data_IF_038605478270
#
_entry.id   IF_038605478270
#
_cell.length_a   1.000
_cell.length_b   1.000
_cell.length_c   1.000
_cell.angle_alpha   90.00
_cell.angle_beta   90.00
_cell.angle_gamma   90.00
#
_symmetry.space_group_name_H-M   'P 1'
#
loop_
_entity.id
_entity.type
_entity.pdbx_description
1 polymer ?
#
# COMPACT_ATOMS: atom_id res chain seq x y z
N UNK A 1 32.24 32.38 56.44
CA UNK A 1 31.19 31.92 55.96
C UNK A 1 31.52 31.70 54.62
N UNK A 2 30.68 30.88 54.18
CA UNK A 2 30.64 30.14 52.90
C UNK A 2 29.19 30.25 52.32
N UNK A 3 29.31 31.03 51.03
CA UNK A 3 28.31 31.24 50.52
C UNK A 3 27.85 29.58 49.78
N UNK A 4 26.61 29.16 50.02
CA UNK A 4 26.27 28.07 49.22
C UNK A 4 24.99 28.58 48.06
N UNK A 5 25.66 28.50 46.46
CA UNK A 5 24.69 29.10 45.23
C UNK A 5 24.13 28.09 45.10
N UNK A 6 22.86 28.14 45.17
CA UNK A 6 21.88 26.73 44.91
C UNK A 6 21.70 26.81 43.41
N UNK A 7 22.24 25.99 42.42
CA UNK A 7 21.82 26.01 40.92
C UNK A 7 20.22 25.55 40.73
N UNK A 8 19.39 26.69 40.47
CA UNK A 8 17.84 26.38 40.12
C UNK A 8 17.98 25.46 38.71
N UNK A 9 17.73 23.83 38.64
CA UNK A 9 17.36 23.18 37.47
C UNK A 9 15.40 24.00 37.18
N UNK A 10 16.10 24.25 35.92
CA UNK A 10 14.94 25.32 35.38
C UNK A 10 14.08 23.62 34.31
N UNK A 11 12.56 23.88 34.95
CA UNK A 11 11.67 23.16 34.42
C UNK A 11 11.39 23.00 33.00
N UNK A 12 12.30 22.16 32.44
CA UNK A 12 11.77 22.27 30.44
C UNK A 12 10.14 21.66 30.76
N UNK A 13 8.98 22.75 30.67
CA UNK A 13 8.12 22.34 29.96
C UNK A 13 8.35 21.85 28.61
N UNK A 14 8.09 20.67 27.95
CA UNK A 14 7.94 20.08 27.60
C UNK A 14 6.87 21.22 26.75
N UNK A 15 6.46 21.91 25.89
CA UNK A 15 6.00 22.22 25.04
C UNK A 15 5.50 21.51 23.95
N UNK A 16 4.61 20.45 24.12
CA UNK A 16 4.07 20.03 22.83
C UNK A 16 3.64 21.01 22.27
N UNK A 17 4.39 21.71 21.11
CA UNK A 17 4.07 22.55 20.59
C UNK A 17 3.02 21.85 19.39
N UNK A 18 1.42 21.96 19.61
CA UNK A 18 0.50 21.28 18.55
C UNK A 18 0.64 22.00 17.44
N UNK A 19 1.06 21.11 16.20
CA UNK A 19 1.26 21.75 15.10
C UNK A 19 0.16 22.25 14.15
N UNK A 20 0.25 23.29 14.33
CA UNK A 20 -0.91 24.17 13.61
C UNK A 20 -0.86 24.43 12.05
N UNK A 21 -2.08 24.55 11.35
CA UNK A 21 -2.36 24.58 10.52
C UNK A 21 -1.48 25.72 9.57
N UNK A 22 -0.75 25.60 8.92
CA UNK A 22 0.56 26.52 8.41
C UNK A 22 0.10 26.72 6.63
N UNK A 23 -1.41 26.28 6.30
CA UNK A 23 -1.80 26.51 4.87
C UNK A 23 -1.25 25.51 3.57
N UNK A 24 -1.16 25.65 2.24
CA UNK A 24 -0.76 24.70 1.58
C UNK A 24 0.76 24.55 1.29
N UNK A 25 1.18 23.43 1.65
CA UNK A 25 2.37 22.81 1.71
C UNK A 25 3.92 24.04 0.22
N UNK A 26 4.94 24.37 0.42
CA UNK A 26 5.60 24.52 -1.23
C UNK A 26 5.78 23.43 -1.74
N UNK A 27 5.93 22.26 -0.83
CA UNK A 27 6.36 21.32 -1.53
C UNK A 27 5.22 19.60 -1.42
N UNK A 28 4.58 18.88 -2.02
CA UNK A 28 4.11 17.40 -1.74
C UNK A 28 5.20 16.36 -1.99
N UNK A 29 5.77 15.12 -1.40
CA UNK A 29 6.83 14.41 -1.56
C UNK A 29 5.43 12.72 -1.90
N UNK A 30 4.90 12.31 -2.91
CA UNK A 30 4.52 11.11 -3.05
C UNK A 30 4.78 10.33 -3.42
N UNK A 31 4.98 8.95 -2.98
CA UNK A 31 5.47 7.90 -2.42
C UNK A 31 4.38 6.90 -3.71
N UNK A 32 4.73 5.47 -4.36
CA UNK A 32 4.11 5.03 -5.05
C UNK A 32 4.60 3.61 -5.70
N UNK A 33 4.35 2.76 -6.07
CA UNK A 33 5.14 1.72 -6.87
C UNK A 33 4.79 1.22 -8.32
N UNK A 34 5.63 1.42 -9.58
CA UNK A 34 5.05 0.95 -10.90
C UNK A 34 4.73 -0.58 -11.16
N UNK A 35 3.57 -0.50 -9.99
CA UNK A 35 2.65 -1.76 -10.05
C UNK A 35 1.16 -1.45 -10.91
N UNK A 36 -0.11 -2.40 -11.43
CA UNK A 36 -1.32 -2.49 -11.78
C UNK A 36 -1.77 -1.75 -10.58
N UNK A 37 -2.06 -2.69 -9.02
CA UNK A 37 -2.20 -2.14 -8.44
C UNK A 37 -2.30 -0.75 -7.59
N UNK A 38 -1.21 0.03 -8.42
CA UNK A 38 -1.12 1.12 -8.06
C UNK A 38 -2.04 2.19 -9.05
N UNK A 39 -3.13 2.01 -9.85
CA UNK A 39 -3.09 2.65 -10.58
C UNK A 39 -3.68 4.05 -10.53
N UNK A 40 -4.20 3.85 -9.13
CA UNK A 40 -4.62 5.15 -8.62
C UNK A 40 -3.98 6.47 -8.67
N UNK A 41 -2.64 6.18 -8.27
CA UNK A 41 -1.42 6.71 -8.33
C UNK A 41 -1.01 7.48 -10.52
N UNK A 42 -1.15 5.99 -10.71
CA UNK A 42 -0.56 6.37 -11.88
C UNK A 42 -1.53 7.09 -13.11
N UNK A 43 -2.60 6.89 -12.77
CA UNK A 43 -3.46 7.74 -13.53
C UNK A 43 -3.42 8.99 -12.89
N UNK A 44 -3.37 9.12 -12.23
CA UNK A 44 -3.50 11.07 -11.15
C UNK A 44 -2.22 11.64 -11.55
N UNK A 45 -1.29 10.93 -11.47
CA UNK A 45 0.47 11.46 -12.65
C UNK A 45 0.44 11.77 -14.13
N UNK A 46 -0.34 10.71 -14.32
CA UNK A 46 -0.27 10.82 -16.04
C UNK A 46 -0.92 11.42 -16.86
N UNK A 47 -2.13 11.72 -16.14
CA UNK A 47 -3.35 12.78 -16.39
C UNK A 47 -3.55 14.30 -15.55
N UNK A 48 -2.26 14.53 -14.89
CA UNK A 48 -2.21 15.58 -13.76
C UNK A 48 -3.09 15.94 -13.11
N UNK A 49 -3.68 14.69 -12.68
CA UNK A 49 -5.17 15.04 -11.54
C UNK A 49 -4.69 15.23 -10.13
N UNK A 50 -3.72 15.51 -9.79
CA UNK A 50 -3.63 15.88 -8.62
C UNK A 50 -2.77 17.08 -8.82
N UNK A 51 -2.00 17.71 -9.91
CA UNK A 51 -1.70 18.80 -9.86
C UNK A 51 -2.67 19.90 -9.98
N UNK A 52 -3.92 19.25 -10.70
CA UNK A 52 -4.88 20.37 -11.18
C UNK A 52 -5.56 20.70 -9.43
N UNK A 53 -4.97 20.03 -8.50
CA UNK A 53 -5.86 20.50 -7.06
C UNK A 53 -4.82 21.63 -5.98
N UNK A 54 -3.44 21.09 -7.01
CA UNK A 54 -2.03 21.62 -5.68
C UNK A 54 -2.25 23.24 -5.91
N UNK A 55 -2.79 23.67 -6.44
CA UNK A 55 -2.19 24.96 -7.07
C UNK A 55 -1.13 25.02 -7.22
N UNK A 56 -0.23 26.07 -5.99
CA UNK A 56 1.31 26.29 -6.08
C UNK A 56 2.57 25.55 -5.80
N UNK A 57 1.60 24.23 -5.12
CA UNK A 57 2.23 23.33 -4.62
C UNK A 57 3.01 22.39 -5.23
N UNK A 58 4.00 22.56 -5.05
CA UNK A 58 4.86 21.28 -6.38
C UNK A 58 5.00 20.05 -5.58
N UNK A 59 4.63 19.50 -6.76
CA UNK A 59 4.60 17.85 -6.65
C UNK A 59 5.47 16.95 -6.92
N UNK A 60 6.28 16.45 -5.95
CA UNK A 60 7.53 15.22 -6.21
C UNK A 60 6.97 13.78 -6.11
N UNK A 61 6.98 13.28 -7.26
CA UNK A 61 6.75 12.10 -7.42
C UNK A 61 8.09 11.23 -7.12
N UNK A 62 7.84 10.21 -6.12
CA UNK A 62 9.23 8.98 -5.71
C UNK A 62 8.34 7.99 -6.01
N UNK A 63 9.15 7.16 -6.83
CA UNK A 63 9.12 5.66 -6.62
C UNK A 63 9.86 5.08 -6.10
N UNK A 64 9.09 3.46 -5.34
CA UNK A 64 9.83 2.69 -4.94
C UNK A 64 9.62 1.08 -5.45
N UNK A 65 10.41 0.32 -5.09
CA UNK A 65 9.72 -1.11 -5.62
C UNK A 65 9.23 -1.66 -4.41
N UNK A 66 9.03 -1.52 -2.94
CA UNK A 66 8.46 -2.53 -2.44
C UNK A 66 8.40 -1.35 -0.73
N UNK A 67 7.42 -1.56 -0.06
CA UNK A 67 6.47 -1.24 0.87
C UNK A 67 7.75 -0.57 2.46
N UNK A 68 8.50 -2.01 2.71
CA UNK A 68 9.26 -1.48 3.55
C UNK A 68 10.36 -0.35 3.16
N UNK A 69 11.08 -0.03 1.28
CA UNK A 69 11.67 1.07 1.79
C UNK A 69 11.00 2.80 1.52
N UNK A 70 9.48 2.97 1.37
CA UNK A 70 8.66 3.38 1.37
C UNK A 70 8.43 4.30 2.87
N UNK A 71 8.09 3.00 3.67
CA UNK A 71 8.23 3.04 5.42
C UNK A 71 9.08 3.83 6.03
N UNK A 72 10.58 3.55 5.29
CA UNK A 72 11.52 4.21 5.89
C UNK A 72 12.07 5.52 5.57
N UNK A 73 11.25 6.28 4.11
CA UNK A 73 11.03 7.15 4.07
C UNK A 73 10.40 8.04 4.27
N UNK A 74 8.82 7.47 4.83
CA UNK A 74 7.65 7.97 5.42
C UNK A 74 8.19 8.53 6.98
N UNK A 75 9.18 7.39 7.87
CA UNK A 75 9.45 7.73 9.30
C UNK A 75 10.76 8.42 8.94
N UNK A 76 11.63 8.50 8.38
CA UNK A 76 12.66 9.58 7.95
C UNK A 76 12.26 10.74 7.90
N UNK A 77 11.09 10.81 7.32
CA UNK A 77 10.94 12.45 6.41
C UNK A 77 10.75 12.50 5.45
N UNK A 78 11.28 12.08 4.50
CA UNK A 78 11.95 12.36 3.19
C UNK A 78 10.62 12.00 1.92
N UNK A 79 9.85 11.31 2.48
CA UNK A 79 8.38 11.37 1.91
C UNK A 79 7.29 11.79 3.15
N UNK A 80 6.57 12.50 2.45
CA UNK A 80 4.76 13.08 2.79
C UNK A 80 4.02 12.09 3.01
N UNK A 81 3.32 11.58 1.73
CA UNK A 81 1.99 10.74 1.83
C UNK A 81 2.75 9.70 0.42
N UNK A 82 2.10 8.29 0.98
CA UNK A 82 2.69 7.19 0.52
C UNK A 82 1.13 6.50 -0.41
N UNK A 83 1.11 6.02 -1.75
CA UNK A 83 0.46 5.14 -1.49
C UNK A 83 1.21 3.74 -1.62
N UNK A 84 1.07 3.12 -0.61
CA UNK A 84 1.42 1.39 -0.29
C UNK A 84 0.96 0.01 0.22
N UNK A 85 0.86 -0.79 -0.06
CA UNK A 85 1.00 -1.66 0.88
C UNK A 85 0.11 -1.76 1.95
N UNK A 86 -1.18 -2.41 2.02
CA UNK A 86 -1.33 -2.27 3.60
C UNK A 86 -0.73 -3.35 5.15
N UNK A 87 0.04 -3.67 4.62
CA UNK A 87 0.85 -5.13 5.33
C UNK A 87 2.33 -3.46 6.27
N UNK A 88 2.90 -3.31 4.97
CA UNK A 88 3.86 -1.92 5.38
C UNK A 88 3.03 -0.71 5.83
N UNK A 89 1.93 -0.47 5.65
CA UNK A 89 1.09 1.15 6.24
C UNK A 89 1.08 0.25 8.11
N UNK A 90 0.35 -0.94 8.15
CA UNK A 90 0.39 -1.01 9.93
C UNK A 90 2.08 -1.17 10.17
N UNK A 91 2.76 -1.34 9.68
CA UNK A 91 4.51 -2.07 9.85
C UNK A 91 4.81 0.24 10.08
N UNK A 92 4.52 1.38 9.18
CA UNK A 92 4.88 2.38 9.53
C UNK A 92 4.25 2.83 10.91
N UNK A 93 2.97 2.54 10.76
CA UNK A 93 2.02 2.96 12.21
C UNK A 93 2.50 2.40 13.55
N UNK A 94 2.59 0.69 13.36
CA UNK A 94 3.57 0.49 14.81
C UNK A 94 4.70 0.43 15.24
N UNK A 95 5.82 0.81 14.15
CA UNK A 95 7.41 1.27 14.31
C UNK A 95 7.69 2.52 14.67
N UNK A 96 6.55 3.09 15.01
CA UNK A 96 6.33 4.52 14.91
C UNK A 96 5.41 5.01 16.72
N UNK A 97 4.96 3.70 17.15
CA UNK A 97 4.03 3.90 18.71
C UNK A 97 2.88 4.57 18.26
N UNK A 98 2.73 4.47 16.72
CA UNK A 98 1.16 5.16 16.41
C UNK A 98 1.16 6.53 16.42
N UNK A 99 2.27 6.78 16.27
CA UNK A 99 2.19 8.45 16.02
C UNK A 99 2.29 8.95 14.67
N UNK A 100 3.59 8.55 14.23
CA UNK A 100 4.28 9.10 12.74
C UNK A 100 3.10 9.78 11.37
N UNK A 101 2.65 8.56 11.41
CA UNK A 101 1.71 7.76 9.98
C UNK A 101 0.16 8.20 10.36
N UNK A 102 -0.69 8.04 9.60
CA UNK A 102 -2.13 7.93 9.60
C UNK A 102 -2.74 7.65 8.12
N UNK A 103 -3.42 6.51 8.45
CA UNK A 103 -4.03 6.07 7.12
C UNK A 103 -5.79 6.77 6.78
N UNK A 104 -5.46 7.68 5.43
CA UNK A 104 -6.10 8.37 5.09
C UNK A 104 -7.19 7.95 3.84
N UNK A 105 -7.00 7.09 2.86
CA UNK A 105 -7.76 6.72 2.22
C UNK A 105 -7.60 5.19 1.37
N UNK A 106 -8.11 4.28 0.96
CA UNK A 106 -7.93 3.33 0.33
C UNK A 106 -7.31 3.90 -1.22
N UNK A 107 -7.01 2.62 -1.84
CA UNK A 107 -6.39 3.32 -3.66
C UNK A 107 -7.25 1.91 -4.59
N UNK A 108 -6.60 0.72 -3.90
CA UNK A 108 -6.86 -1.00 -4.56
C UNK A 108 -7.24 -1.62 -3.70
N UNK A 109 -8.26 -2.47 -3.82
CA UNK A 109 -9.05 -3.62 -3.59
C UNK A 109 -8.77 -4.70 -4.37
N UNK A 110 -7.90 -5.87 -3.45
CA UNK A 110 -8.10 -7.20 -5.17
C UNK A 110 -6.71 -6.95 -5.84
N UNK A 111 -6.21 -7.75 -6.59
CA UNK A 111 -5.39 -7.66 -7.81
C UNK A 111 -3.53 -8.00 -6.70
N UNK A 112 -3.94 -9.04 -6.34
CA UNK A 112 -2.85 -10.53 -5.60
C UNK A 112 -3.14 -11.74 -5.81
N UNK A 113 -2.43 -12.74 -6.49
CA UNK A 113 -2.49 -14.01 -6.26
C UNK A 113 -0.88 -14.97 -6.20
N UNK A 114 -1.50 -16.43 -5.80
CA UNK A 114 -0.80 -17.28 -5.58
C UNK A 114 -0.41 -17.95 -6.99
N UNK A 115 -0.10 -17.57 -7.77
CA UNK A 115 0.28 -18.44 -8.71
C UNK A 115 1.39 -19.57 -9.19
N UNK A 116 1.22 -20.61 -9.75
CA UNK A 116 2.26 -21.68 -9.34
C UNK A 116 2.13 -22.68 -11.00
N UNK A 117 3.27 -23.23 -10.81
CA UNK A 117 3.72 -23.93 -12.20
C UNK A 117 2.49 -25.18 -12.12
N UNK A 118 1.93 -25.78 -13.68
CA UNK A 118 1.44 -26.31 -13.92
C UNK A 118 1.01 -27.48 -13.36
N UNK A 119 2.01 -27.86 -13.14
CA UNK A 119 2.12 -29.59 -12.54
C UNK A 119 1.58 -29.67 -10.49
N UNK A 120 1.49 -28.16 -10.14
CA UNK A 120 0.90 -27.99 -8.64
C UNK A 120 -0.45 -27.87 -8.82
N UNK A 121 -1.87 -28.50 -8.24
CA UNK A 121 -2.99 -28.67 -8.28
C UNK A 121 -3.34 -28.30 -6.78
N UNK A 122 -2.65 -28.03 -5.60
CA UNK A 122 -3.64 -28.58 -4.68
C UNK A 122 -2.48 -27.66 -3.56
N UNK A 123 -2.60 -27.10 -2.61
CA UNK A 123 -1.74 -26.76 -1.23
C UNK A 123 -0.97 -27.65 -0.98
N UNK A 124 -0.55 -28.76 -0.60
CA UNK A 124 -0.18 -30.04 -0.38
C UNK A 124 0.96 -30.56 -1.41
N UNK A 125 0.79 -30.31 -3.00
CA UNK A 125 1.96 -29.89 -3.51
C UNK A 125 2.57 -29.31 -3.91
N UNK A 126 2.81 -28.31 -2.62
CA UNK A 126 3.75 -26.74 -2.27
C UNK A 126 4.85 -27.70 -1.29
N UNK A 127 4.59 -28.69 -0.43
CA UNK A 127 5.85 -29.64 0.23
C UNK A 127 7.02 -29.78 -0.76
N UNK A 128 7.93 -28.84 0.16
CA UNK A 128 9.08 -29.10 -0.83
C UNK A 128 9.45 -27.57 -1.38
N UNK A 129 8.52 -27.04 -2.06
CA UNK A 129 9.19 -26.13 -3.06
C UNK A 129 9.38 -25.35 -2.60
N UNK A 130 9.78 -24.15 -3.39
CA UNK A 130 9.95 -22.73 -3.09
C UNK A 130 9.00 -21.80 -3.35
N UNK A 131 8.63 -21.19 -2.91
CA UNK A 131 7.63 -19.77 -3.42
C UNK A 131 8.25 -18.59 -3.15
N UNK A 132 7.98 -17.95 -3.98
CA UNK A 132 8.56 -16.44 -3.61
C UNK A 132 7.04 -15.59 -3.38
N UNK A 133 7.74 -14.81 -2.65
CA UNK A 133 6.99 -13.51 -2.06
C UNK A 133 7.83 -12.13 -2.55
N UNK A 134 7.11 -10.80 -2.36
CA UNK A 134 7.87 -9.47 -2.15
C UNK A 134 8.72 -9.40 -0.95
N UNK A 135 9.19 -8.29 -0.61
CA UNK A 135 10.17 -8.10 0.82
C UNK A 135 9.35 -8.48 1.81
N UNK A 136 10.43 -8.43 2.62
CA UNK A 136 10.04 -9.34 3.84
C UNK A 136 9.18 -8.68 4.43
N UNK A 137 8.11 -9.14 4.94
CA UNK A 137 7.24 -7.79 5.63
C UNK A 137 6.18 -6.74 4.75
N UNK A 138 6.55 -7.35 3.69
CA UNK A 138 5.77 -6.96 2.70
C UNK A 138 3.49 -7.44 2.49
N UNK A 139 3.39 -6.79 2.24
CA UNK A 139 1.61 -7.59 1.86
C UNK A 139 1.71 -8.84 1.88
N UNK A 140 1.95 -9.52 0.60
CA UNK A 140 1.66 -10.76 -0.18
C UNK A 140 2.82 -11.63 0.73
N UNK A 141 4.09 -11.14 1.38
CA UNK A 141 4.69 -11.95 2.18
C UNK A 141 4.05 -12.52 3.43
N UNK A 142 3.04 -11.17 4.12
CA UNK A 142 2.13 -11.61 5.38
C UNK A 142 1.26 -13.20 4.90
N UNK A 143 0.74 -12.64 3.44
CA UNK A 143 -0.38 -13.06 2.92
C UNK A 143 0.04 -14.75 3.05
N UNK A 144 1.06 -14.98 2.20
CA UNK A 144 1.64 -16.33 1.80
C UNK A 144 1.92 -16.97 3.18
N UNK A 145 2.95 -16.52 4.33
CA UNK A 145 3.33 -17.07 5.52
C UNK A 145 2.21 -17.89 6.19
N UNK A 146 1.22 -16.49 5.90
CA UNK A 146 -0.26 -17.17 6.87
C UNK A 146 -0.78 -18.14 6.17
N UNK A 147 -1.31 -17.81 4.98
CA UNK A 147 -1.67 -19.07 4.34
C UNK A 147 -0.97 -20.40 4.18
N UNK A 148 0.17 -20.55 4.24
CA UNK A 148 0.89 -21.77 4.30
C UNK A 148 0.51 -22.07 5.61
N UNK A 149 0.89 -21.32 6.88
CA UNK A 149 0.35 -22.01 8.33
C UNK A 149 -0.98 -22.38 8.29
N UNK A 150 -1.89 -21.67 7.67
CA UNK A 150 -3.33 -21.96 7.48
C UNK A 150 -3.37 -23.14 6.97
N UNK A 151 -2.84 -23.48 6.07
CA UNK A 151 -3.13 -25.01 5.19
C UNK A 151 -2.12 -26.08 5.79
N UNK A 152 -1.32 -25.79 6.71
CA UNK A 152 -0.52 -26.89 7.43
C UNK A 152 0.34 -27.55 6.53
N UNK A 153 1.16 -26.56 5.93
CA UNK A 153 2.08 -27.24 4.82
C UNK A 153 3.53 -26.78 6.00
N UNK A 154 4.43 -27.57 6.39
CA UNK A 154 5.37 -27.55 7.18
C UNK A 154 6.84 -27.41 6.69
N UNK A 155 6.85 -27.62 5.36
CA UNK A 155 7.93 -28.00 4.06
C UNK A 155 8.01 -26.90 3.30
N UNK A 156 7.78 -25.72 3.09
CA UNK A 156 7.56 -24.69 2.58
C UNK A 156 8.78 -23.50 2.29
N UNK A 157 9.54 -23.34 1.37
CA UNK A 157 10.32 -22.27 1.42
C UNK A 157 10.14 -21.15 0.83
N UNK A 158 10.08 -20.39 1.65
CA UNK A 158 9.42 -18.64 1.21
C UNK A 158 10.57 -18.02 0.70
N UNK A 159 10.66 -17.50 -0.79
CA UNK A 159 11.53 -16.62 -0.63
C UNK A 159 11.18 -15.26 -1.20
N UNK A 160 12.26 -14.27 -0.69
CA UNK A 160 11.67 -12.78 -0.55
C UNK A 160 12.88 -12.34 -2.05
N UNK A 161 11.92 -12.32 -3.44
CA UNK A 161 11.88 -11.86 -4.15
C UNK A 161 11.92 -10.50 -5.08
N UNK A 162 12.63 -9.40 -5.92
CA UNK A 162 12.23 -8.61 -6.33
C UNK A 162 11.23 -8.63 -7.46
N UNK A 163 9.74 -8.79 -7.41
CA UNK A 163 8.74 -8.66 -8.56
C UNK A 163 9.59 -9.33 -10.00
N UNK A 164 9.96 -7.81 -10.22
CA UNK A 164 10.53 -7.68 -11.75
C UNK A 164 11.47 -9.15 -12.03
N UNK A 165 12.12 -9.66 -10.93
CA UNK A 165 12.92 -11.01 -10.82
C UNK A 165 12.13 -12.48 -11.14
N UNK A 166 11.30 -12.36 -10.76
CA UNK A 166 10.06 -13.59 -10.28
C UNK A 166 9.89 -14.47 -12.04
N UNK A 167 9.45 -13.65 -13.08
CA UNK A 167 9.26 -14.47 -13.95
C UNK A 167 10.27 -15.12 -14.42
N UNK A 168 11.79 -14.70 -14.59
CA UNK A 168 12.93 -15.72 -14.42
C UNK A 168 12.97 -16.67 -14.31
N UNK A 169 13.08 -16.33 -13.13
CA UNK A 169 13.55 -17.75 -11.56
C UNK A 169 11.74 -18.57 -11.44
N UNK A 170 10.77 -17.87 -12.20
CA UNK A 170 9.87 -19.27 -12.11
C UNK A 170 10.03 -19.90 -13.73
N UNK A 171 10.37 -19.74 -15.10
CA UNK A 171 10.77 -19.82 -16.34
C UNK A 171 11.71 -20.66 -16.05
N UNK A 172 12.46 -20.25 -15.03
CA UNK A 172 13.96 -21.41 -14.85
C UNK A 172 13.25 -22.99 -13.70
N UNK A 173 12.48 -22.28 -13.67
CA UNK A 173 11.84 -23.92 -12.12
C UNK A 173 12.81 -23.21 -10.88
N UNK A 174 13.65 -22.24 -10.95
CA UNK A 174 14.08 -22.28 -9.71
C UNK A 174 13.16 -21.84 -8.61
N UNK A 175 12.42 -21.14 -9.24
CA UNK A 175 10.85 -21.08 -7.84
C UNK A 175 9.14 -21.93 -8.52
N UNK A 176 8.56 -22.50 -7.79
CA UNK A 176 7.65 -22.92 -8.21
C UNK A 176 6.04 -22.28 -7.96
N UNK A 177 6.22 -21.68 -7.39
CA UNK A 177 5.10 -20.55 -7.19
C UNK A 177 5.61 -19.40 -6.38
N UNK A 178 4.57 -18.15 -6.64
CA UNK A 178 5.06 -16.70 -6.18
C UNK A 178 3.38 -16.27 -6.03
N UNK A 179 3.63 -15.43 -4.76
CA UNK A 179 2.69 -14.79 -4.09
C UNK A 179 3.07 -13.18 -4.76
N UNK A 180 2.30 -12.49 -5.41
CA UNK A 180 2.55 -11.43 -6.32
C UNK A 180 1.23 -10.53 -6.68
N UNK A 181 1.46 -9.16 -6.43
CA UNK A 181 0.48 -8.29 -6.83
C UNK A 181 0.16 -8.08 -8.26
N UNK A 182 -0.30 -7.67 -9.05
CA UNK A 182 -0.51 -7.52 -10.70
C UNK A 182 0.75 -5.73 -10.88
N UNK A 183 0.94 -6.38 -11.89
CA UNK A 183 0.91 -7.05 -13.13
C UNK A 183 1.62 -8.22 -12.98
N UNK A 184 2.91 -8.44 -11.70
CA UNK A 184 3.47 -9.33 -12.27
C UNK A 184 2.90 -11.18 -12.22
N UNK A 185 1.73 -10.93 -11.26
CA UNK A 185 0.89 -12.22 -11.55
C UNK A 185 0.55 -12.73 -12.97
N UNK A 186 -0.09 -11.90 -13.48
CA UNK A 186 -0.53 -11.94 -14.40
C UNK A 186 0.61 -12.26 -15.97
N UNK A 187 1.80 -11.59 -15.59
CA UNK A 187 3.21 -11.98 -16.35
C UNK A 187 3.54 -13.10 -16.31
N UNK A 188 3.40 -14.00 -14.85
CA UNK A 188 3.53 -15.42 -14.80
C UNK A 188 2.15 -16.07 -15.45
N UNK A 189 1.55 -16.06 -15.20
CA UNK A 189 0.24 -16.66 -16.04
C UNK A 189 0.48 -16.75 -17.55
N UNK A 190 0.40 -15.38 -18.43
CA UNK A 190 0.64 -14.96 -19.82
C UNK A 190 1.56 -15.14 -20.46
N UNK A 191 3.14 -15.39 -19.61
CA UNK A 191 4.51 -15.14 -19.98
C UNK A 191 5.01 -16.89 -19.93
N UNK A 192 4.49 -17.16 -18.72
CA UNK A 192 5.15 -18.23 -18.42
C UNK A 192 4.44 -19.78 -18.04
N UNK A 193 2.87 -19.51 -18.43
CA UNK A 193 2.05 -20.41 -18.11
C UNK A 193 1.28 -20.71 -17.08
N UNK A 194 1.86 -20.04 -15.86
CA UNK A 194 1.27 -20.20 -14.59
C UNK A 194 -0.11 -20.38 -14.06
N UNK A 195 -0.49 -20.98 -13.87
CA UNK A 195 -2.19 -21.07 -13.18
C UNK A 195 -2.31 -20.29 -11.69
N UNK A 196 -3.57 -19.73 -11.56
CA UNK A 196 -4.14 -18.85 -9.97
C UNK A 196 -4.46 -20.33 -9.22
N UNK A 197 -3.44 -20.58 -7.97
CA UNK A 197 -3.99 -21.60 -7.17
C UNK A 197 -4.99 -20.66 -5.67
N UNK A 198 -4.62 -19.34 -6.15
CA UNK A 198 -5.71 -18.68 -5.01
C UNK A 198 -5.82 -17.57 -5.54
N UNK A 199 -6.97 -16.65 -5.72
CA UNK A 199 -7.08 -15.12 -5.69
C UNK A 199 -6.82 -15.08 -4.11
N UNK A 200 -6.18 -13.54 -3.69
CA UNK A 200 -6.25 -13.15 -2.30
C UNK A 200 -7.42 -12.56 -2.15
N UNK A 201 -7.80 -12.11 -2.90
CA UNK A 201 -9.49 -11.84 -2.30
C UNK A 201 -10.48 -12.30 -1.95
N UNK A 202 -10.51 -13.83 -2.55
CA UNK A 202 -11.52 -14.76 -1.94
C UNK A 202 -10.85 -15.55 -0.77
N UNK A 203 -9.82 -15.10 -0.20
CA UNK A 203 -9.82 -15.17 1.40
C UNK A 203 -10.59 -14.54 2.33
N UNK A 204 -11.22 -13.42 1.68
CA UNK A 204 -11.93 -11.92 2.95
C UNK A 204 -12.92 -11.96 2.44
N UNK A 205 -13.90 -11.38 3.44
CA UNK A 205 -15.16 -10.84 3.69
C UNK A 205 -15.61 -10.33 2.42
N UNK A 206 -16.55 -10.45 1.45
CA UNK A 206 -16.84 -9.88 0.40
C UNK A 206 -16.04 -9.59 -0.63
N UNK A 207 -14.83 -10.75 -1.15
CA UNK A 207 -14.43 -10.69 -1.83
C UNK A 207 -13.32 -9.09 -2.23
N UNK A 208 -13.22 -8.43 -0.94
CA UNK A 208 -11.95 -7.64 -0.85
C UNK A 208 -10.98 -7.51 0.08
N UNK A 209 -10.01 -7.00 -0.34
CA UNK A 209 -8.88 -7.05 -0.03
C UNK A 209 -7.95 -5.81 0.04
N UNK A 210 -7.70 -5.24 1.08
CA UNK A 210 -6.78 -3.30 0.76
C UNK A 210 -5.67 -3.86 0.55
N UNK A 211 -5.26 -4.01 -0.98
CA UNK A 211 -3.93 -4.05 -1.67
C UNK A 211 -2.96 -3.04 -1.51
N UNK A 212 -3.56 -1.97 -1.78
CA UNK A 212 -3.11 -0.48 -1.90
C UNK A 212 -4.32 0.76 -1.32
N UNK A 213 -3.06 0.81 -0.16
CA UNK A 213 -3.97 2.52 0.58
C UNK A 213 -2.84 3.88 0.94
N UNK A 214 -3.48 5.01 0.95
CA UNK A 214 -3.13 5.88 1.31
C UNK A 214 -2.86 6.23 2.55
N UNK A 215 -1.34 6.28 3.04
CA UNK A 215 -0.87 6.89 4.17
C UNK A 215 -0.63 8.41 4.10
N UNK A 216 -0.61 9.17 5.15
CA UNK A 216 0.48 10.22 5.29
C UNK A 216 0.94 10.47 6.66
N UNK A 217 2.26 11.53 6.63
CA UNK A 217 2.99 11.50 7.69
C UNK A 217 1.81 12.34 8.54
N UNK A 218 1.63 12.14 9.93
CA UNK A 218 0.41 12.98 10.62
C UNK A 218 1.36 14.42 11.12
N UNK A 219 2.38 14.99 10.50
CA UNK A 219 3.05 16.21 11.20
C UNK A 219 2.39 16.89 10.18
N UNK A 220 3.02 16.27 8.75
CA UNK A 220 2.28 16.93 7.61
C UNK A 220 0.85 17.25 7.43
N UNK A 221 0.05 15.70 7.77
CA UNK A 221 -1.63 16.31 7.99
C UNK A 221 -2.08 17.41 8.36
N UNK A 222 -1.36 17.62 10.01
CA UNK A 222 -1.51 18.70 10.77
C UNK A 222 -1.31 19.82 10.08
N UNK A 223 -0.20 20.18 9.48
CA UNK A 223 0.41 21.39 9.00
C UNK A 223 -0.13 21.35 7.76
N UNK A 224 -0.41 20.94 7.06
CA UNK A 224 -0.92 20.95 5.32
C UNK A 224 -2.31 20.54 5.00
N UNK A 225 -2.89 20.78 5.54
CA UNK A 225 -4.79 20.05 5.57
C UNK A 225 -5.23 20.17 3.75
N UNK A 226 -4.86 21.25 3.73
CA UNK A 226 -5.55 21.69 2.37
C UNK A 226 -4.36 20.80 1.20
N UNK A 227 -3.45 20.56 1.50
CA UNK A 227 -2.37 19.93 0.25
C UNK A 227 -2.85 18.58 -0.03
N UNK A 228 -2.63 18.22 1.44
CA UNK A 228 -3.71 16.23 1.77
C UNK A 228 -5.44 16.44 1.10
N UNK A 229 -6.06 17.00 1.38
CA UNK A 229 -7.29 17.43 0.80
C UNK A 229 -7.05 17.39 -1.08
N UNK A 230 -5.78 18.24 -1.01
CA UNK A 230 -6.23 18.63 -2.89
C UNK A 230 -5.46 17.17 -3.51
N UNK A 231 -4.92 16.08 -2.73
CA UNK A 231 -4.37 14.89 -2.81
C UNK A 231 -5.25 13.66 -2.88
N UNK A 232 -6.82 13.96 -2.42
CA UNK A 232 -7.58 12.86 -2.09
C UNK A 232 -8.45 13.39 -3.24
N UNK A 233 -9.02 14.55 -3.34
CA UNK A 233 -9.53 14.96 -4.40
C UNK A 233 -8.59 14.57 -5.91
N UNK A 234 -7.50 14.96 -6.25
CA UNK A 234 -6.65 13.88 -7.15
C UNK A 234 -6.90 12.04 -7.07
N UNK A 235 -6.87 11.92 -6.07
CA UNK A 235 -7.38 10.38 -6.10
C UNK A 235 -8.97 9.91 -6.34
N UNK A 236 -9.23 10.69 -6.10
CA UNK A 236 -11.16 10.69 -6.40
C UNK A 236 -11.23 11.22 -8.07
N UNK A 237 -10.45 11.92 -8.72
CA UNK A 237 -10.88 11.87 -9.94
C UNK A 237 -10.13 11.02 -10.65
N UNK A 238 -9.04 10.53 -10.18
CA UNK A 238 -8.69 9.18 -11.04
C UNK A 238 -9.25 7.90 -11.01
N UNK A 239 -9.89 7.44 -9.89
CA UNK A 239 -11.09 6.61 -9.31
C UNK A 239 -12.18 6.82 -10.20
N UNK A 240 -12.22 8.03 -10.34
CA UNK A 240 -13.40 8.29 -11.68
C UNK A 240 -13.34 8.21 -12.66
N UNK A 241 -12.42 8.75 -13.18
CA UNK A 241 -11.69 8.40 -14.86
C UNK A 241 -11.69 6.73 -14.81
N UNK A 242 -10.85 5.98 -14.12
CA UNK A 242 -10.89 4.62 -14.34
C UNK A 242 -12.60 3.70 -14.38
N UNK A 243 -13.09 4.68 -13.93
CA UNK A 243 -14.52 4.01 -13.78
C UNK A 243 -15.24 4.52 -15.01
N UNK A 244 -15.48 5.65 -15.13
CA UNK A 244 -16.31 6.15 -16.82
C UNK A 244 -15.69 5.72 -17.76
N UNK A 245 -13.94 5.71 -18.15
CA UNK A 245 -13.08 5.37 -19.22
C UNK A 245 -12.32 4.57 -19.02
N UNK A 246 -12.67 3.18 -19.05
CA UNK A 246 -11.67 2.40 -18.31
C UNK A 246 -10.14 2.13 -19.54
N UNK A 247 -10.47 2.53 -20.51
CA UNK A 247 -9.81 2.51 -21.55
C UNK A 247 -8.42 3.46 -21.54
N UNK A 248 -8.98 4.68 -21.41
CA UNK A 248 -8.18 5.59 -21.15
C UNK A 248 -7.17 5.70 -20.05
N UNK A 249 -7.94 5.29 -19.10
CA UNK A 249 -7.27 4.60 -17.55
C UNK A 249 -6.24 3.74 -17.68
N UNK A 250 -6.35 2.51 -18.09
CA UNK A 250 -5.44 1.50 -18.97
C UNK A 250 -4.16 2.25 -19.64
N UNK A 251 -4.27 3.29 -20.29
CA UNK A 251 -3.45 3.67 -21.15
C UNK A 251 -2.72 4.74 -20.50
N UNK A 252 -2.85 5.24 -19.40
CA UNK A 252 -2.52 5.69 -18.17
C UNK A 252 -1.48 5.37 -17.75
N UNK A 253 -2.42 4.55 -16.86
CA UNK A 253 -1.14 2.97 -16.34
C UNK A 253 0.31 2.57 -16.91
N UNK A 254 -0.38 2.49 -18.36
CA UNK A 254 0.94 1.94 -19.60
C UNK A 254 1.98 3.04 -19.53
N UNK A 255 1.30 4.02 -19.70
CA UNK A 255 2.30 4.80 -20.31
C UNK A 255 3.53 5.24 -19.21
N UNK A 256 2.97 5.50 -17.56
CA UNK A 256 3.63 5.47 -16.43
C UNK A 256 4.34 4.16 -16.37
N UNK A 257 4.12 3.55 -16.50
CA UNK A 257 4.84 1.86 -16.28
C UNK A 257 6.12 1.82 -17.40
N UNK A 258 5.36 2.31 -18.51
CA UNK A 258 6.80 2.49 -19.43
C UNK A 258 8.19 3.31 -18.99
N UNK A 259 7.58 4.67 -18.90
CA UNK A 259 8.37 5.71 -18.03
C UNK A 259 9.20 5.26 -16.92
N UNK A 260 8.63 4.53 -16.29
CA UNK A 260 9.29 4.37 -14.70
C UNK A 260 10.24 2.52 -14.75
N UNK A 261 9.87 2.02 -15.71
CA UNK A 261 10.60 0.79 -16.46
C UNK A 261 11.23 0.26 -17.22
N UNK A 262 11.07 1.28 -18.28
CA UNK A 262 11.22 1.53 -19.60
C UNK A 262 10.12 0.09 -20.94
N UNK A 263 9.68 -0.31 -20.08
CA UNK A 263 8.98 -1.25 -21.01
C UNK A 263 7.22 -0.85 -20.75
N UNK A 264 6.37 -0.60 -21.55
CA UNK A 264 5.02 -1.18 -21.66
C UNK A 264 4.46 -2.71 -21.38
N UNK A 265 3.28 -2.59 -20.45
CA UNK A 265 2.94 -4.27 -20.69
C UNK A 265 2.35 -4.35 -21.81
N UNK A 266 2.09 -5.61 -22.01
CA UNK A 266 1.20 -6.07 -23.69
C UNK A 266 -0.12 -5.93 -22.76
N UNK A 267 -1.29 -5.98 -23.96
CA UNK A 267 -2.94 -5.52 -24.18
C UNK A 267 -3.12 -6.70 -23.11
N UNK A 268 -2.69 -7.78 -23.33
CA UNK A 268 -3.59 -9.16 -22.58
C UNK A 268 -3.12 -9.17 -21.11
N UNK A 269 -1.89 -8.50 -20.61
CA UNK A 269 -1.39 -8.35 -19.56
C UNK A 269 -1.98 -7.65 -18.53
N UNK A 270 -2.13 -6.38 -19.05
CA UNK A 270 -2.75 -5.53 -18.53
C UNK A 270 -4.22 -5.55 -18.22
N UNK A 271 -5.18 -5.95 -19.40
CA UNK A 271 -6.58 -6.42 -19.31
C UNK A 271 -6.77 -7.40 -17.73
N UNK A 272 -5.64 -8.37 -18.12
CA UNK A 272 -5.74 -9.31 -17.27
C UNK A 272 -5.87 -8.86 -15.93
N UNK A 273 -4.78 -7.91 -15.43
CA UNK A 273 -4.27 -7.19 -14.54
C UNK A 273 -5.13 -6.11 -13.91
N UNK A 274 -6.23 -5.66 -14.86
CA UNK A 274 -6.90 -4.86 -14.46
C UNK A 274 -8.30 -5.18 -14.19
N UNK A 275 -9.06 -6.76 -14.75
CA UNK A 275 -9.84 -7.22 -14.08
C UNK A 275 -9.90 -7.84 -12.61
N UNK A 276 -8.53 -7.89 -11.74
CA UNK A 276 -8.06 -8.66 -10.68
C UNK A 276 -8.04 -7.59 -9.89
N UNK A 277 -8.21 -6.01 -10.06
CA UNK A 277 -8.28 -4.83 -9.41
C UNK A 277 -10.04 -4.11 -9.33
N UNK A 278 -10.36 -3.79 -8.32
CA UNK A 278 -10.99 -2.47 -7.80
C UNK A 278 -10.60 -1.52 -7.20
N UNK A 279 -10.48 -0.22 -7.80
CA UNK A 279 -10.10 1.27 -7.53
C UNK A 279 -11.08 1.48 -6.74
N UNK A 280 -10.47 2.02 -5.14
CA UNK A 280 -11.59 2.23 -3.92
C UNK A 280 -10.96 3.57 -3.17
N UNK A 281 -11.67 4.19 -2.72
CA UNK A 281 -11.07 5.14 -1.37
C UNK A 281 -11.39 4.65 -0.58
N UNK A 282 -12.31 3.79 0.03
CA UNK A 282 -12.42 2.43 1.09
C UNK A 282 -11.62 1.73 1.02
N UNK A 283 -10.17 2.39 2.84
CA UNK A 283 -9.46 1.66 2.78
C UNK A 283 -9.62 0.20 3.44
N UNK A 284 -10.83 -0.07 3.29
CA UNK A 284 -11.61 -1.23 3.94
C UNK A 284 -11.03 -1.13 5.55
N UNK A 285 -10.93 -0.44 6.21
CA UNK A 285 -10.46 -0.46 7.49
C UNK A 285 -10.81 -1.41 8.57
N UNK A 286 -11.88 -2.26 8.60
CA UNK A 286 -12.50 -3.12 9.81
C UNK A 286 -11.63 -4.41 8.93
N UNK A 287 -10.38 -4.19 8.01
CA UNK A 287 -10.08 -5.89 8.15
C UNK A 287 -8.67 -5.74 8.75
N UNK A 288 -7.83 -4.43 9.36
CA UNK A 288 -7.08 -3.80 9.48
C UNK A 288 -6.44 -4.57 11.28
N UNK A 289 -7.50 -4.75 11.84
CA UNK A 289 -7.05 -5.81 13.37
C UNK A 289 -6.66 -7.30 12.75
N UNK A 290 -7.57 -7.99 11.94
CA UNK A 290 -7.07 -9.20 11.24
C UNK A 290 -5.39 -9.03 10.62
N UNK A 291 -5.45 -8.26 9.63
CA UNK A 291 -3.82 -8.12 8.83
C UNK A 291 -3.02 -7.67 9.98
N UNK A 292 -3.18 -6.84 10.82
CA UNK A 292 -2.28 -7.11 12.19
C UNK A 292 -2.04 -8.56 12.63
N UNK A 293 -3.18 -8.79 13.29
CA UNK A 293 -3.30 -10.10 13.52
C UNK A 293 -1.93 -11.10 12.62
N UNK A 294 -2.40 -11.52 11.45
CA UNK A 294 -1.62 -12.11 10.55
C UNK A 294 -0.11 -11.96 10.49
N UNK A 295 0.05 -10.98 10.60
CA UNK A 295 2.01 -10.45 10.65
C UNK A 295 2.54 -11.03 12.21
N UNK A 296 1.36 -11.72 13.27
CA UNK A 296 2.20 -12.98 13.79
C UNK A 296 1.84 -13.94 13.58
N UNK A 297 1.31 -14.82 12.66
CA UNK A 297 0.73 -15.61 12.36
C UNK A 297 1.57 -16.07 11.31
N UNK A 298 2.04 -14.94 9.77
CA UNK A 298 3.24 -14.88 9.45
C UNK A 298 5.16 -14.90 10.06
N UNK A 299 5.12 -14.80 11.51
CA UNK A 299 6.65 -14.85 12.14
C UNK A 299 7.16 -13.20 11.54
N UNK A 300 6.39 -12.29 11.27
CA UNK A 300 6.64 -10.98 11.09
C UNK A 300 6.84 -10.06 12.05
N UNK A 301 6.21 -10.51 12.98
CA UNK A 301 5.89 -9.40 13.90
C UNK A 301 5.88 -10.75 15.49
N UNK A 302 6.50 -10.61 16.76
CA UNK A 302 6.40 -11.18 17.96
C UNK A 302 4.78 -10.84 18.58
N UNK A 303 4.12 -9.59 18.36
CA UNK A 303 2.77 -9.70 18.85
C UNK A 303 2.14 -8.54 18.06
N UNK A 304 0.67 -8.80 17.76
CA UNK A 304 -0.03 -8.11 17.09
C UNK A 304 0.08 -6.76 17.18
N UNK A 305 0.16 -5.85 16.15
CA UNK A 305 0.52 -4.57 15.92
C UNK A 305 -0.96 -3.77 16.46
N UNK A 306 -0.85 -2.97 17.33
CA UNK A 306 -1.58 -2.20 18.01
C UNK A 306 -2.35 -1.56 16.81
N UNK A 307 -3.55 -0.91 16.03
CA UNK A 307 -4.18 -0.29 15.23
C UNK A 307 -5.11 0.50 15.73
N UNK A 308 -5.52 0.48 17.20
CA UNK A 308 -6.52 1.92 17.49
C UNK A 308 -5.78 3.30 17.18
N UNK A 309 -6.47 3.74 16.61
CA UNK A 309 -6.15 5.79 16.01
C UNK A 309 -5.06 5.81 14.64
N UNK A 310 -5.25 5.11 14.21
CA UNK A 310 -4.29 4.08 12.68
C UNK A 310 -5.44 5.54 11.63
N UNK A 311 -6.35 5.23 11.57
CA UNK A 311 -7.35 6.33 10.44
C UNK A 311 -7.49 7.34 11.05
N UNK A 312 -7.34 8.36 10.26
CA UNK A 312 -7.96 9.86 9.65
C UNK A 312 -8.65 9.63 8.43
N UNK A 313 -9.93 9.38 8.90
CA UNK A 313 -10.73 10.05 7.20
C UNK A 313 -11.29 11.23 6.94
N UNK A 314 -11.11 12.02 8.08
CA UNK A 314 -11.83 12.93 8.29
C UNK A 314 -12.11 13.98 6.62
N UNK A 315 -10.93 14.12 6.00
CA UNK A 315 -10.47 15.07 5.42
C UNK A 315 -11.38 14.22 3.83
N UNK A 316 -11.35 13.00 4.00
CA UNK A 316 -11.64 12.05 2.62
C UNK A 316 -13.04 12.18 2.70
N UNK A 317 -13.67 11.98 3.91
CA UNK A 317 -15.11 11.51 3.89
C UNK A 317 -15.60 13.54 3.57
N UNK A 318 -14.88 14.55 4.03
CA UNK A 318 -15.31 16.02 3.36
C UNK A 318 -15.33 15.89 1.76
N UNK A 319 -14.29 15.37 1.35
CA UNK A 319 -13.90 15.29 -0.26
C UNK A 319 -14.75 14.37 -1.09
N UNK A 320 -15.46 13.42 -0.36
CA UNK A 320 -16.63 11.91 -0.93
C UNK A 320 -17.70 13.09 -0.56
N UNK A 321 -18.28 13.96 0.83
CA UNK A 321 -19.53 14.47 0.58
C UNK A 321 -19.45 15.72 -0.25
N UNK A 322 -18.34 16.30 -1.03
CA UNK A 322 -18.48 17.39 -1.79
C UNK A 322 -19.01 17.07 -3.38
N UNK A 323 -18.60 15.68 -3.33
CA UNK A 323 -18.48 15.18 -5.16
C UNK A 323 -19.49 14.24 -4.92
N UNK A 324 -20.85 14.15 -3.77
CA UNK A 324 -21.81 13.89 -3.75
C UNK A 324 -21.96 12.06 -3.39
N UNK A 325 -20.73 11.79 -2.63
CA UNK A 325 -20.38 10.65 -2.84
C UNK A 325 -20.82 10.12 -1.38
N UNK A 326 -21.04 8.77 -0.92
CA UNK A 326 -21.19 8.41 0.96
C UNK A 326 -19.90 8.08 1.24
N UNK A 327 -20.03 8.76 2.77
CA UNK A 327 -18.61 8.51 3.79
C UNK A 327 -18.36 7.05 3.93
N UNK A 328 -17.08 6.68 3.97
CA UNK A 328 -16.74 5.36 4.39
C UNK A 328 -16.33 5.45 5.83
N UNK A 329 -16.02 4.27 6.71
CA UNK A 329 -15.91 3.69 8.09
C UNK A 329 -14.74 3.82 8.15
N UNK A 330 -14.36 4.58 9.54
CA UNK A 330 -13.16 4.36 9.78
C UNK A 330 -12.68 2.79 10.49
N UNK A 331 -14.18 2.02 10.89
CA UNK A 331 -14.73 1.01 11.81
C UNK A 331 -14.02 0.84 12.95
N UNK A 332 -13.71 1.75 13.45
CA UNK A 332 -13.31 2.06 15.20
C UNK A 332 -11.60 2.41 14.94
N UNK A 333 -10.73 2.14 13.84
CA UNK A 333 -9.62 2.65 13.82
C UNK A 333 -9.50 4.29 13.84
N UNK A 334 -10.44 5.11 14.18
CA UNK A 334 -10.16 6.58 14.58
C UNK A 334 -9.82 6.85 15.69
N UNK A 335 -10.36 5.71 16.75
CA UNK A 335 -10.25 5.85 18.22
C UNK A 335 -9.13 5.48 19.10
N UNK A 336 -8.78 6.00 19.74
CA UNK A 336 -7.29 5.70 20.92
C UNK A 336 -7.75 5.31 21.95
#
# INVERSE_FOLDING_TARGET
MAVVTGCSRADRSEDSATATDQGPAAEVRLGYFPNVTHASALIGLDQNLFAQHLGNTKLVPTKFNAGPEEVNALLGGSLDIGFIGSGPAINAYAQSGGEAVRLIAGATSGGAQLVVQPSINTPQDLQGKTVASPQLGNTQDVSLKKWIADQKLSDVKVQNIDNALTLDQFKSGAIQAAWLPEPWASRLVLEAGAKVLVDEKDLWPGGQFPTTVLIVRTQFLKEHPATVTAILQGLLDANTLAASDPAKAKTAVNNQLQQLTGKALGAATLDRAWQGIQLTTDPLAGQFPQLAQDQVTAGVKDKAPDVAGFADLTLLNTVLAQAGKPAVSASGLDKK
#
